data_IF_743904667940
#
_entry.id   IF_743904667940
#
_cell.length_a   1.000
_cell.length_b   1.000
_cell.length_c   1.000
_cell.angle_alpha   90.00
_cell.angle_beta   90.00
_cell.angle_gamma   90.00
#
_symmetry.space_group_name_H-M   'P 1'
#
loop_
_entity.id
_entity.type
_entity.pdbx_description
1 polymer ?
#
# COMPACT_ATOMS: atom_id res chain seq x y z
N UNK A 1 13.56 7.12 18.59
CA UNK A 1 13.25 9.31 17.77
C UNK A 1 13.99 9.13 16.95
N UNK A 2 13.96 9.40 15.62
CA UNK A 2 15.17 9.89 14.55
C UNK A 2 14.98 11.65 15.16
N UNK A 3 16.35 12.00 15.46
CA UNK A 3 16.59 13.55 15.55
C UNK A 3 16.52 14.33 14.41
N UNK A 4 15.44 14.67 14.28
CA UNK A 4 15.44 16.11 13.02
C UNK A 4 16.90 16.69 13.04
N UNK A 5 17.83 16.11 12.46
CA UNK A 5 19.26 17.01 12.35
C UNK A 5 19.25 17.24 10.46
N UNK A 6 20.20 18.64 10.54
CA UNK A 6 20.30 19.01 9.46
C UNK A 6 20.89 17.84 7.68
N UNK A 7 21.32 16.78 8.24
CA UNK A 7 21.99 16.06 7.31
C UNK A 7 21.10 15.28 6.86
N UNK A 8 20.34 14.51 7.73
CA UNK A 8 19.03 13.81 7.52
C UNK A 8 17.92 14.67 6.83
N UNK A 9 17.51 15.39 7.11
CA UNK A 9 16.44 16.64 6.01
C UNK A 9 17.26 16.71 5.03
N UNK A 10 18.50 17.24 4.73
CA UNK A 10 18.88 17.47 3.91
C UNK A 10 18.95 16.32 2.29
N UNK A 11 19.32 14.74 3.55
CA UNK A 11 19.15 13.43 2.62
C UNK A 11 17.35 13.22 2.07
N UNK A 12 16.77 13.45 3.19
CA UNK A 12 15.18 13.33 2.79
C UNK A 12 14.90 14.17 1.64
N UNK A 13 15.35 15.31 1.51
CA UNK A 13 14.81 16.23 0.50
C UNK A 13 15.38 15.88 -1.38
N UNK A 14 17.36 15.40 -1.29
CA UNK A 14 17.67 14.63 -2.40
C UNK A 14 16.78 13.21 -2.70
N UNK A 15 17.10 11.84 -2.08
CA UNK A 15 16.28 10.96 -2.19
C UNK A 15 14.74 11.36 -2.78
N UNK A 16 14.08 12.29 -2.08
CA UNK A 16 12.78 12.19 -3.00
C UNK A 16 12.69 12.88 -4.55
N UNK A 17 13.28 13.89 -4.45
CA UNK A 17 13.81 14.59 -5.89
C UNK A 17 14.93 13.37 -6.71
N UNK A 18 15.21 12.49 -6.24
CA UNK A 18 15.52 11.46 -7.04
C UNK A 18 15.36 10.09 -7.37
N UNK A 19 14.03 9.86 -6.38
CA UNK A 19 13.24 9.10 -6.79
C UNK A 19 11.93 9.39 -7.70
N UNK A 20 11.85 11.02 -7.46
CA UNK A 20 10.87 11.41 -8.48
C UNK A 20 11.80 11.75 -9.93
N UNK A 21 12.42 11.93 -10.10
CA UNK A 21 13.58 11.87 -11.86
C UNK A 21 13.60 10.42 -12.24
N UNK A 22 13.80 9.22 -11.10
CA UNK A 22 14.01 7.99 -11.47
C UNK A 22 11.94 7.24 -12.05
N UNK A 23 11.57 7.26 -10.99
CA UNK A 23 10.33 6.74 -11.13
C UNK A 23 9.14 7.83 -11.75
N UNK A 24 8.85 9.10 -11.61
CA UNK A 24 8.35 9.77 -11.84
C UNK A 24 6.88 10.51 -10.56
N UNK A 25 6.80 11.84 -10.42
CA UNK A 25 6.04 12.69 -9.53
C UNK A 25 4.29 11.42 -9.05
N UNK A 26 3.98 11.47 -10.33
CA UNK A 26 2.75 10.78 -10.23
C UNK A 26 1.88 9.48 -10.44
N UNK A 27 2.63 8.80 -9.64
CA UNK A 27 3.54 7.15 -9.08
C UNK A 27 1.67 6.87 -8.28
N UNK A 28 1.11 5.91 -8.32
CA UNK A 28 -0.01 5.70 -7.57
C UNK A 28 -0.08 4.11 -7.90
N UNK A 29 -1.13 3.16 -7.23
CA UNK A 29 -1.35 1.95 -6.84
C UNK A 29 -0.80 0.83 -8.28
N UNK A 30 -0.87 0.25 -8.19
CA UNK A 30 -0.21 -0.76 -9.50
C UNK A 30 -1.52 -1.82 -9.40
N UNK A 31 -2.23 -1.93 -8.74
CA UNK A 31 -4.08 -2.64 -8.52
C UNK A 31 -4.86 -2.07 -9.36
N UNK A 32 -5.06 -2.32 -10.32
CA UNK A 32 -6.13 -1.87 -11.40
C UNK A 32 -7.34 -1.92 -10.90
N UNK A 33 -8.29 -0.92 -10.94
CA UNK A 33 -9.84 -0.09 -10.20
C UNK A 33 -10.08 0.37 -10.87
N UNK A 34 -11.28 0.67 -11.09
CA UNK A 34 -12.23 1.31 -12.01
C UNK A 34 -12.91 2.78 -10.70
N UNK A 35 -13.14 1.98 -9.36
CA UNK A 35 -13.37 2.86 -8.26
C UNK A 35 -12.99 2.49 -6.97
N UNK A 36 -13.19 3.34 -6.28
CA UNK A 36 -13.05 3.29 -4.84
C UNK A 36 -13.33 1.69 -3.81
N UNK A 37 -14.64 0.97 -4.54
CA UNK A 37 -14.91 -0.02 -3.87
C UNK A 37 -14.05 -1.23 -4.48
N UNK A 38 -13.93 -1.48 -5.83
CA UNK A 38 -12.53 -2.18 -6.46
C UNK A 38 -11.30 -1.97 -5.90
N UNK A 39 -10.57 -1.06 -5.52
CA UNK A 39 -9.59 -0.85 -5.01
C UNK A 39 -9.78 -1.46 -3.18
N UNK A 40 -10.31 -1.29 -2.88
CA UNK A 40 -10.45 -2.02 -1.64
C UNK A 40 -10.51 -3.42 -1.51
N UNK A 41 -11.28 -3.66 -2.82
CA UNK A 41 -11.47 -5.87 -2.54
C UNK A 41 -10.04 -6.06 -3.04
N UNK A 42 -9.72 -5.12 -4.12
CA UNK A 42 -8.67 -5.53 -4.63
C UNK A 42 -6.95 -5.46 -3.73
N UNK A 43 -7.26 -4.32 -3.25
CA UNK A 43 -6.09 -4.35 -1.86
C UNK A 43 -6.38 -5.33 -0.52
N UNK A 44 -7.32 -6.17 -0.08
CA UNK A 44 -7.87 -6.75 0.41
C UNK A 44 -7.17 -8.26 -0.15
N UNK A 45 -7.14 -8.67 -1.82
CA UNK A 45 -6.57 -9.45 -2.09
C UNK A 45 -5.35 -9.80 -2.05
N UNK A 46 -4.97 -8.60 -2.66
CA UNK A 46 -3.26 -8.23 -2.34
C UNK A 46 -2.42 -8.79 -1.03
N UNK A 47 -2.98 -8.85 0.27
CA UNK A 47 -2.43 -9.47 1.37
C UNK A 47 -1.53 -10.84 0.98
N UNK A 48 -0.72 -11.17 0.96
CA UNK A 48 0.57 -11.81 0.84
C UNK A 48 0.13 -12.44 -0.23
N UNK A 49 -0.06 -11.76 -1.21
CA UNK A 49 -0.18 -12.11 -2.98
C UNK A 49 -0.06 -10.92 -3.63
N UNK A 50 0.34 -11.11 -5.28
CA UNK A 50 1.17 -10.14 -5.98
C UNK A 50 0.28 -9.40 -6.58
N UNK A 51 0.63 -8.02 -6.75
CA UNK A 51 -0.37 -7.45 -7.61
C UNK A 51 -0.75 -7.81 -9.16
N UNK A 52 0.21 -8.46 -9.69
CA UNK A 52 0.17 -8.98 -10.76
C UNK A 52 -1.11 -10.05 -11.41
N UNK A 53 -1.09 -11.18 -9.96
CA UNK A 53 -1.71 -11.80 -9.65
C UNK A 53 -3.18 -11.61 -9.54
N UNK A 54 -3.28 -10.30 -8.59
CA UNK A 54 -4.80 -10.05 -8.08
C UNK A 54 -5.25 -9.11 -9.82
N UNK A 55 -4.48 -8.59 -9.93
CA UNK A 55 -5.33 -8.23 -11.25
C UNK A 55 -5.72 -8.95 -12.76
N UNK A 56 -5.23 -9.84 -12.47
CA UNK A 56 -5.38 -11.16 -13.79
C UNK A 56 -7.07 -11.42 -13.13
N UNK A 57 -6.83 -11.39 -11.53
CA UNK A 57 -8.77 -12.17 -11.62
C UNK A 57 -9.66 -11.09 -11.00
N UNK A 58 -8.78 -9.97 -10.71
CA UNK A 58 -10.51 -8.86 -10.56
C UNK A 58 -11.40 -8.26 -11.70
N UNK A 59 -10.62 -8.38 -13.09
CA UNK A 59 -11.65 -8.58 -13.86
C UNK A 59 -12.92 -9.52 -14.20
N UNK A 60 -12.30 -10.78 -14.26
CA UNK A 60 -13.53 -11.42 -13.63
C UNK A 60 -14.66 -11.66 -12.66
N UNK A 61 -13.73 -10.98 -11.78
CA UNK A 61 -14.42 -11.30 -10.22
C UNK A 61 -15.34 -9.55 -10.48
N UNK A 62 -15.16 -8.75 -11.12
CA UNK A 62 -16.05 -7.48 -10.76
C UNK A 62 -17.37 -7.44 -12.09
N UNK A 63 -16.54 -8.27 -13.02
CA UNK A 63 -17.94 -8.74 -14.20
C UNK A 63 -19.00 -9.33 -13.63
N UNK A 64 -18.55 -10.48 -12.62
CA UNK A 64 -19.71 -11.26 -11.87
C UNK A 64 -19.87 -10.74 -10.76
N UNK A 65 -19.84 -9.90 -9.84
CA UNK A 65 -20.01 -9.18 -8.29
C UNK A 65 -19.96 -7.77 -9.11
N UNK A 66 -20.72 -6.64 -9.68
CA UNK A 66 -20.30 -5.81 -10.23
C UNK A 66 -20.48 -4.71 -9.05
N UNK A 67 -21.32 -4.61 -8.50
CA UNK A 67 -22.02 -3.96 -7.10
C UNK A 67 -21.26 -3.98 -5.88
N UNK A 68 -21.38 -3.36 -4.90
CA UNK A 68 -21.01 -3.58 -3.22
C UNK A 68 -21.92 -4.49 -2.60
N UNK A 69 -23.28 -4.79 -3.58
CA UNK A 69 -24.61 -5.45 -3.15
C UNK A 69 -24.21 -7.01 -3.75
N UNK A 70 -23.71 -7.27 -4.82
CA UNK A 70 -23.48 -8.53 -5.40
C UNK A 70 -22.51 -9.12 -4.29
N UNK A 71 -21.40 -8.15 -3.49
CA UNK A 71 -20.62 -9.07 -2.87
C UNK A 71 -21.13 -9.55 -1.47
N UNK A 72 -22.22 -8.60 -1.23
CA UNK A 72 -22.59 -8.63 0.19
C UNK A 72 -23.66 -9.85 0.24
N UNK A 73 -24.18 -10.34 -0.70
CA UNK A 73 -25.01 -11.16 -1.01
C UNK A 73 -24.37 -12.73 -1.66
N UNK A 74 -23.13 -12.43 -2.25
CA UNK A 74 -22.67 -13.30 -2.64
C UNK A 74 -22.50 -15.01 -1.73
N UNK A 75 -22.58 -15.88 -2.44
CA UNK A 75 -22.22 -17.20 -1.62
C UNK A 75 -20.73 -17.48 -1.52
N UNK A 76 -20.42 -17.61 -0.43
CA UNK A 76 -19.25 -17.72 0.18
C UNK A 76 -18.37 -18.71 -0.79
N UNK A 77 -18.65 -20.15 -1.35
CA UNK A 77 -18.58 -20.88 -1.84
C UNK A 77 -17.84 -20.68 -3.19
N UNK A 78 -18.62 -19.79 -3.85
CA UNK A 78 -18.73 -19.14 -5.23
C UNK A 78 -17.90 -17.97 -4.97
N UNK A 79 -17.68 -17.25 -4.34
CA UNK A 79 -16.59 -16.47 -4.31
C UNK A 79 -15.36 -17.11 -4.10
N UNK A 80 -14.90 -17.90 -3.15
CA UNK A 80 -13.98 -18.75 -2.95
C UNK A 80 -13.82 -19.74 -4.30
N UNK A 81 -14.66 -20.19 -4.97
CA UNK A 81 -13.93 -20.40 -6.07
C UNK A 81 -13.53 -19.23 -7.43
N UNK A 82 -14.32 -18.52 -7.13
CA UNK A 82 -13.64 -17.22 -7.86
C UNK A 82 -12.47 -16.71 -7.90
N UNK A 83 -12.08 -17.14 -6.37
CA UNK A 83 -10.45 -16.24 -6.13
C UNK A 83 -9.43 -17.45 -5.52
N UNK A 84 -10.08 -18.60 -5.93
CA UNK A 84 -9.26 -19.39 -5.58
C UNK A 84 -7.36 -19.49 -5.74
N UNK A 85 -7.33 -18.68 -6.34
CA UNK A 85 -5.99 -18.59 -6.98
C UNK A 85 -5.03 -18.02 -6.30
N UNK A 86 -5.97 -16.71 -5.24
CA UNK A 86 -5.17 -16.03 -4.71
C UNK A 86 -4.95 -16.44 -2.97
N UNK A 87 -3.87 -16.51 -2.37
CA UNK A 87 -3.47 -17.28 -1.23
C UNK A 87 -4.46 -16.89 -0.04
N UNK A 88 -4.95 -17.89 1.25
CA UNK A 88 -5.63 -17.55 1.84
C UNK A 88 -6.92 -17.15 1.64
N UNK A 89 -7.85 -17.76 0.30
CA UNK A 89 -8.54 -17.32 -0.62
C UNK A 89 -9.97 -17.48 0.54
N UNK A 90 -10.32 -18.26 1.46
CA UNK A 90 -11.18 -18.75 1.93
C UNK A 90 -11.25 -17.53 3.52
N UNK A 91 -10.55 -17.18 3.90
CA UNK A 91 -10.63 -15.73 4.87
C UNK A 91 -10.67 -14.51 4.53
N UNK A 92 -10.10 -14.29 2.95
CA UNK A 92 -10.32 -13.07 2.06
C UNK A 92 -11.84 -12.94 1.64
N UNK A 93 -12.10 -14.16 1.32
CA UNK A 93 -13.81 -14.36 1.06
C UNK A 93 -14.94 -14.09 1.95
N UNK A 94 -14.53 -14.31 3.26
CA UNK A 94 -15.40 -14.08 4.48
C UNK A 94 -15.35 -12.58 4.45
N UNK A 95 -13.98 -12.04 4.41
CA UNK A 95 -13.50 -10.66 5.39
C UNK A 95 -14.16 -10.04 3.98
N UNK A 96 -14.23 -10.16 2.38
CA UNK A 96 -15.24 -9.24 1.40
C UNK A 96 -16.50 -9.52 1.70
N UNK A 97 -17.43 -10.87 2.02
CA UNK A 97 -18.73 -9.80 1.88
C UNK A 97 -19.05 -9.57 3.22
N UNK A 98 -18.11 -10.28 4.12
CA UNK A 98 -18.49 -9.36 5.72
C UNK A 98 -17.78 -7.58 5.32
N UNK A 99 -17.45 -7.21 4.24
CA UNK A 99 -17.01 -5.74 4.35
C UNK A 99 -17.92 -5.27 3.35
N UNK A 100 -18.52 -5.76 2.39
CA UNK A 100 -19.44 -5.24 1.94
C UNK A 100 -20.98 -5.35 2.42
N UNK A 101 -21.02 -6.42 3.20
CA UNK A 101 -22.51 -6.34 4.32
C UNK A 101 -22.26 -4.57 4.98
N UNK A 102 -20.91 -4.70 5.57
CA UNK A 102 -20.80 -3.65 6.63
C UNK A 102 -20.76 -2.06 5.90
N UNK A 103 -20.52 -2.30 4.34
CA UNK A 103 -20.46 -0.87 3.73
C UNK A 103 -21.87 -0.75 3.60
N UNK A 104 -22.79 -1.42 3.41
CA UNK A 104 -23.72 -1.18 2.84
C UNK A 104 -24.71 -1.06 4.44
N UNK A 105 -24.84 -1.48 5.74
CA UNK A 105 -25.21 -1.63 6.23
C UNK A 105 -25.14 0.19 7.44
N UNK A 106 -23.73 0.31 7.49
CA UNK A 106 -23.11 1.45 8.16
C UNK A 106 -23.19 2.56 7.37
N UNK A 107 -22.54 2.40 6.35
CA UNK A 107 -22.09 3.55 4.80
C UNK A 107 -22.45 3.79 4.16
N UNK A 108 -23.69 3.47 3.58
CA UNK A 108 -24.72 3.14 2.60
C UNK A 108 -24.29 2.85 1.16
N UNK A 109 -23.29 1.98 1.27
CA UNK A 109 -22.75 1.10 -0.05
C UNK A 109 -21.55 1.92 -0.60
N UNK A 110 -21.04 2.94 0.43
CA UNK A 110 -20.06 3.92 0.37
C UNK A 110 -18.68 3.24 1.01
N UNK A 111 -17.68 3.80 0.09
CA UNK A 111 -15.82 3.37 0.70
C UNK A 111 -15.98 4.77 1.64
N UNK A 112 -16.13 4.74 3.12
CA UNK A 112 -15.54 5.81 4.13
C UNK A 112 -14.09 6.27 3.66
N UNK A 113 -14.04 7.55 4.19
CA UNK A 113 -13.06 8.51 4.18
C UNK A 113 -11.71 8.23 5.46
N UNK A 114 -12.19 7.94 6.55
CA UNK A 114 -11.21 7.97 7.41
C UNK A 114 -10.51 6.89 8.06
N UNK A 115 -9.40 6.75 8.33
CA UNK A 115 -8.98 5.85 8.79
C UNK A 115 -9.39 5.21 9.97
N UNK A 116 -10.01 5.37 10.87
CA UNK A 116 -10.92 4.95 12.15
C UNK A 116 -12.20 3.74 11.12
N UNK A 117 -12.53 4.66 10.67
CA UNK A 117 -13.92 3.86 9.87
C UNK A 117 -13.44 2.74 8.57
N UNK A 118 -12.41 3.19 7.46
CA UNK A 118 -11.73 1.80 7.40
C UNK A 118 -11.14 0.86 7.79
N UNK A 119 -10.76 0.87 8.65
CA UNK A 119 -9.96 -0.30 9.70
C UNK A 119 -11.02 -0.79 10.30
N UNK A 120 -12.46 -0.24 10.59
CA UNK A 120 -13.37 -0.81 11.12
C UNK A 120 -14.04 -2.47 10.28
N UNK A 121 -13.81 -1.62 8.65
CA UNK A 121 -14.38 -2.70 7.52
C UNK A 121 -13.61 -4.49 8.05
N UNK A 122 -14.30 -5.37 7.86
CA UNK A 122 -13.53 -6.43 8.01
C UNK A 122 -12.20 -6.77 6.74
N UNK A 123 -11.32 -7.25 7.15
CA UNK A 123 -9.86 -7.35 6.30
C UNK A 123 -9.55 -6.33 5.90
N UNK A 124 -9.63 -5.56 6.75
CA UNK A 124 -8.79 -3.92 6.70
C UNK A 124 -8.50 -3.67 7.57
N UNK A 125 -7.18 -3.52 7.29
CA UNK A 125 -6.04 -3.33 8.92
C UNK A 125 -5.43 -1.73 8.00
N UNK A 126 -4.72 -1.07 8.74
CA UNK A 126 -3.70 0.30 8.60
C UNK A 126 -3.58 0.38 7.42
N UNK A 127 -2.50 -0.29 6.95
CA UNK A 127 -1.61 -0.47 5.53
C UNK A 127 -3.18 -0.58 4.10
N UNK A 128 -4.46 -0.79 4.58
CA UNK A 128 -5.02 -1.34 3.22
C UNK A 128 -6.13 0.11 3.52
N UNK A 129 -6.45 0.70 4.66
CA UNK A 129 -6.89 2.01 5.22
C UNK A 129 -5.85 2.96 4.13
N UNK A 130 -4.79 3.23 4.76
CA UNK A 130 -3.77 4.12 4.02
C UNK A 130 -3.50 4.11 2.37
N UNK A 131 -3.86 2.92 2.11
CA UNK A 131 -3.66 2.53 0.25
C UNK A 131 -4.83 3.19 -0.06
N UNK A 132 -5.65 2.84 0.45
CA UNK A 132 -7.62 3.73 -0.10
C UNK A 132 -7.68 5.40 -0.13
N UNK A 133 -7.04 5.70 1.11
CA UNK A 133 -7.30 7.25 1.63
C UNK A 133 -5.79 7.93 1.01
N UNK A 134 -5.13 7.40 0.48
CA UNK A 134 -4.19 8.19 -0.24
C UNK A 134 -4.67 8.17 -1.82
N UNK A 135 -5.09 6.63 -2.48
CA UNK A 135 -5.11 6.45 -3.96
C UNK A 135 -6.42 7.31 -4.46
N UNK A 136 -7.60 6.88 -3.52
CA UNK A 136 -8.75 7.29 -3.69
C UNK A 136 -9.11 8.35 -3.24
N UNK A 137 -8.69 8.95 -1.96
CA UNK A 137 -9.22 10.70 -1.63
C UNK A 137 -8.11 11.45 -1.56
N UNK A 138 -7.25 11.05 -1.95
CA UNK A 138 -5.84 12.14 -2.20
C UNK A 138 -5.78 12.46 -0.65
N UNK A 139 -5.71 11.55 0.86
CA UNK A 139 -5.62 12.20 1.39
C UNK A 139 -4.20 11.61 2.11
N UNK A 140 -3.09 12.81 1.98
CA UNK A 140 -1.51 12.51 2.18
C UNK A 140 -1.66 11.27 3.57
N UNK A 141 -1.18 10.22 3.22
CA UNK A 141 -0.84 9.00 3.85
C UNK A 141 0.04 8.36 3.51
N UNK A 142 0.98 7.69 4.34
CA UNK A 142 2.22 6.86 4.51
C UNK A 142 1.79 5.25 4.71
N UNK A 143 1.96 4.52 4.04
CA UNK A 143 1.96 3.09 3.64
C UNK A 143 3.34 2.42 4.06
N UNK A 144 3.40 1.92 5.55
CA UNK A 144 4.26 0.75 5.59
C UNK A 144 4.40 -0.82 5.26
N UNK A 145 5.16 -0.43 4.28
CA UNK A 145 5.10 -2.53 3.98
C UNK A 145 6.44 -2.76 4.02
N UNK A 146 6.84 -3.83 3.95
CA UNK A 146 8.27 -4.45 4.00
C UNK A 146 9.39 -3.99 3.32
N UNK A 147 8.94 -3.28 2.06
CA UNK A 147 10.34 -2.74 1.10
C UNK A 147 10.42 -1.11 2.55
N UNK A 148 9.29 -0.62 2.12
CA UNK A 148 9.17 0.69 2.98
C UNK A 148 10.00 0.20 4.36
N UNK A 149 9.58 -0.22 5.15
CA UNK A 149 10.47 -0.92 6.51
C UNK A 149 11.68 -1.01 5.89
N UNK A 150 12.25 -1.36 5.12
CA UNK A 150 13.89 -1.94 5.02
C UNK A 150 14.51 -1.00 4.37
N UNK A 151 13.87 -0.23 3.36
CA UNK A 151 14.87 0.97 2.66
C UNK A 151 14.73 2.23 3.81
N UNK A 152 13.84 2.20 4.46
CA UNK A 152 13.88 3.61 5.19
C UNK A 152 14.67 3.62 6.38
N UNK A 153 14.99 2.46 6.87
CA UNK A 153 15.99 2.41 7.78
C UNK A 153 18.11 2.04 6.95
N UNK A 154 17.25 1.60 5.98
CA UNK A 154 19.03 1.83 5.25
C UNK A 154 19.48 2.96 4.70
N UNK A 155 18.07 4.19 4.31
CA UNK A 155 18.20 5.35 4.42
C UNK A 155 18.22 6.18 5.38
N UNK A 156 18.38 5.97 6.72
CA UNK A 156 18.72 6.33 8.31
C UNK A 156 17.21 7.52 8.56
N UNK A 157 15.98 6.90 7.69
CA UNK A 157 14.78 7.82 8.16
C UNK A 157 14.35 7.13 9.71
N UNK A 158 14.57 6.27 9.64
CA UNK A 158 13.78 5.48 10.61
C UNK A 158 14.84 4.47 11.56
N UNK A 159 14.75 4.20 12.86
CA UNK A 159 15.15 2.93 13.48
C UNK A 159 14.07 1.93 14.01
N UNK A 160 13.28 1.87 13.44
CA UNK A 160 12.02 0.68 13.73
C UNK A 160 12.18 -0.39 13.51
N UNK A 161 11.43 -0.99 14.19
CA UNK A 161 10.51 -2.35 13.32
C UNK A 161 9.15 -1.96 13.01
N UNK A 162 8.91 -1.66 14.27
CA UNK A 162 7.10 -1.25 14.57
C UNK A 162 6.60 -0.24 12.93
N UNK A 163 5.46 -0.52 12.17
CA UNK A 163 4.92 0.18 11.16
C UNK A 163 4.42 1.54 11.67
N UNK A 164 3.82 1.52 12.73
CA UNK A 164 3.33 2.51 12.73
C UNK A 164 3.92 3.41 13.68
N UNK A 165 5.09 3.12 13.93
CA UNK A 165 6.16 3.77 14.42
C UNK A 165 7.13 4.82 13.51
N UNK A 166 7.18 3.35 12.12
CA UNK A 166 7.82 3.86 11.23
C UNK A 166 6.59 4.84 10.29
N UNK A 167 5.55 4.76 10.11
CA UNK A 167 4.93 5.94 9.67
C UNK A 167 4.98 7.27 10.35
N UNK A 168 5.08 7.41 11.67
CA UNK A 168 5.23 8.35 12.36
C UNK A 168 6.61 9.32 12.01
N UNK A 169 7.51 8.43 11.78
CA UNK A 169 8.88 9.03 11.58
C UNK A 169 8.94 9.85 10.60
N UNK A 170 8.81 8.77 9.19
CA UNK A 170 8.54 9.30 7.91
C UNK A 170 7.43 10.32 7.68
N UNK A 171 6.59 10.81 8.48
CA UNK A 171 5.31 11.43 8.43
C UNK A 171 6.00 12.89 9.03
N UNK A 172 7.30 12.79 9.98
CA UNK A 172 7.73 14.20 10.45
C UNK A 172 8.96 14.21 9.52
N UNK A 173 9.39 13.60 9.04
CA UNK A 173 10.31 14.45 7.87
C UNK A 173 10.53 14.58 6.17
N UNK A 174 9.50 13.78 5.87
CA UNK A 174 8.70 13.69 4.56
C UNK A 174 8.12 14.79 4.00
N UNK A 175 8.24 15.61 3.20
CA UNK A 175 7.32 16.35 2.60
C UNK A 175 5.78 15.87 2.33
N UNK A 176 4.94 16.57 2.52
CA UNK A 176 3.84 15.41 2.83
C UNK A 176 3.36 15.40 1.32
N UNK A 177 3.64 16.46 0.17
CA UNK A 177 3.39 15.65 -1.08
C UNK A 177 3.96 14.83 -1.92
N UNK A 178 4.59 14.58 -1.54
CA UNK A 178 5.89 13.03 -1.32
C UNK A 178 5.04 11.77 -0.78
N UNK A 179 3.82 11.79 0.69
CA UNK A 179 3.79 10.70 1.32
C UNK A 179 2.83 9.65 0.40
N UNK A 180 2.36 9.75 -0.51
CA UNK A 180 1.37 9.03 -1.27
C UNK A 180 2.48 8.07 -2.37
N UNK A 181 3.43 8.85 -2.98
CA UNK A 181 4.10 8.32 -3.60
C UNK A 181 5.48 7.86 -3.13
N UNK A 182 5.93 8.02 -2.15
CA UNK A 182 6.78 7.65 -1.53
C UNK A 182 6.96 6.23 -1.32
N UNK A 183 5.34 5.35 -0.90
CA UNK A 183 5.59 3.73 -1.06
C UNK A 183 5.80 3.56 -2.44
N UNK A 184 5.18 3.81 -3.33
CA UNK A 184 5.15 2.99 -4.42
C UNK A 184 6.71 3.17 -5.33
N UNK A 185 7.41 3.96 -5.44
CA UNK A 185 8.86 4.40 -5.75
C UNK A 185 9.72 3.54 -4.84
N UNK A 186 9.53 3.64 -3.83
CA UNK A 186 10.44 2.24 -2.55
C UNK A 186 10.12 1.03 -3.07
N UNK A 187 8.48 0.98 -3.00
CA UNK A 187 8.47 -0.40 -3.99
C UNK A 187 9.65 -1.36 -5.24
N UNK A 188 9.54 0.31 -6.06
CA UNK A 188 10.24 -0.27 -7.24
C UNK A 188 11.88 -0.61 -6.94
N UNK A 189 12.16 1.16 -6.26
CA UNK A 189 13.84 0.70 -6.01
C UNK A 189 13.75 -0.77 -5.18
N UNK A 190 12.83 -1.41 -4.07
CA UNK A 190 13.27 -2.17 -3.07
C UNK A 190 12.94 -3.79 -4.30
N UNK A 191 12.51 -3.95 -5.29
CA UNK A 191 12.24 -4.94 -6.56
C UNK A 191 13.30 -5.04 -7.21
N UNK A 192 13.83 -3.53 -7.63
CA UNK A 192 14.95 -3.75 -8.83
C UNK A 192 16.28 -3.31 -8.21
N UNK A 193 16.38 -2.71 -7.25
CA UNK A 193 18.13 -2.56 -6.88
C UNK A 193 17.86 -2.65 -5.76
N UNK A 194 17.30 -2.20 -4.75
CA UNK A 194 17.50 -2.19 -2.98
C UNK A 194 16.80 -3.58 -2.57
N UNK A 195 17.51 -4.53 -2.90
CA UNK A 195 16.49 -5.88 -2.55
C UNK A 195 17.43 -6.14 -1.22
N UNK A 196 16.34 -7.60 -0.82
CA UNK A 196 16.58 -7.72 1.03
C UNK A 196 17.71 -8.35 0.91
N UNK A 197 18.67 -9.88 0.63
CA UNK A 197 19.73 -10.31 0.71
C UNK A 197 20.81 -9.07 0.47
N UNK A 198 20.64 -8.81 -1.22
CA UNK A 198 21.60 -8.59 -2.35
C UNK A 198 21.47 -7.67 -2.22
N UNK A 199 21.41 -6.46 -2.21
CA UNK A 199 21.52 -4.76 -2.81
C UNK A 199 22.37 -4.82 -3.64
N UNK A 200 22.14 -3.87 -5.05
CA UNK A 200 23.02 -3.55 -5.96
C UNK A 200 23.42 -2.48 -5.93
N UNK A 201 24.19 -2.13 -4.74
CA UNK A 201 24.57 -0.40 -4.55
C UNK A 201 24.86 0.40 -5.82
N UNK A 202 26.16 -0.53 -6.22
CA UNK A 202 26.74 0.17 -7.63
C UNK A 202 26.22 0.30 -8.15
N UNK A 203 25.00 -0.15 -9.21
CA UNK A 203 23.82 0.75 -9.53
C UNK A 203 22.81 1.27 -9.02
N UNK A 204 22.83 1.77 -7.81
CA UNK A 204 22.09 2.59 -7.30
C UNK A 204 22.12 3.83 -7.32
N UNK A 205 21.26 4.95 -7.75
CA UNK A 205 21.28 6.39 -8.00
C UNK A 205 20.94 7.00 -6.86
N UNK A 206 21.47 6.37 -5.40
CA UNK A 206 21.05 6.85 -4.15
C UNK A 206 22.37 6.28 -3.18
N UNK A 207 23.05 5.77 -4.45
CA UNK A 207 24.13 5.53 -3.52
C UNK A 207 25.12 6.05 -2.13
N UNK A 208 25.56 7.25 -3.36
CA UNK A 208 26.08 8.69 -2.77
C UNK A 208 26.16 9.31 -1.60
N UNK A 209 24.47 9.20 -1.22
CA UNK A 209 23.76 9.53 -0.19
C UNK A 209 23.62 8.60 0.93
N UNK A 210 23.71 7.49 0.89
CA UNK A 210 22.79 6.50 1.44
C UNK A 210 23.95 5.54 2.63
N UNK A 211 23.33 5.76 3.73
CA UNK A 211 24.39 5.76 5.00
C UNK A 211 24.79 4.19 5.08
N UNK A 212 24.06 3.23 4.41
CA UNK A 212 23.76 1.36 4.23
C UNK A 212 24.50 1.25 2.72
N UNK A 213 24.97 1.76 1.82
CA UNK A 213 25.43 1.44 0.71
C UNK A 213 26.94 1.14 1.07
N UNK A 214 27.20 -0.41 0.39
CA UNK A 214 28.41 -0.76 0.72
C UNK A 214 29.23 -0.64 -0.64
#
# INVERSE_FOLDING_TARGET
MIRKNKAVMNRVTEVCKRLDEQYGPDMRTYLDHRNAFELLIATILSAQCTDSRVNMVTPSLFAKYPTVHDFAVADVKELEQAIHSIGFYHAKAKNIIGCAQKLESDFEGQVPRTLEELVSLPGVGRKTANVIRGNIFEDPSIVVDTHVKRISKRLGFTDSDDPVVIEQDLMKILPKDNWIRYNIQIIYLGRTICKAPNPKCEECFLKDICPSAK
#
